data_IF_673798863880
#
_entry.id   IF_673798863880
#
_cell.length_a   1.000
_cell.length_b   1.000
_cell.length_c   1.000
_cell.angle_alpha   90.00
_cell.angle_beta   90.00
_cell.angle_gamma   90.00
#
_symmetry.space_group_name_H-M   'P 1'
#
loop_
_entity.id
_entity.type
_entity.pdbx_description
1 polymer ?
#
# COMPACT_ATOMS: atom_id res chain seq x y z
N UNK A 1 -25.23 -18.85 1.73
CA UNK A 1 -24.90 -17.99 0.35
C UNK A 1 -24.11 -18.22 -0.61
N UNK A 2 -24.09 -18.01 -1.76
CA UNK A 2 -23.80 -18.80 -2.69
C UNK A 2 -23.22 -17.84 -3.14
N UNK A 3 -21.31 -18.13 -3.68
CA UNK A 3 -20.56 -17.43 -3.78
C UNK A 3 -20.59 -16.51 -4.68
N UNK A 4 -20.54 -15.15 -5.20
CA UNK A 4 -21.08 -14.49 -6.23
C UNK A 4 -20.06 -14.66 -7.46
N UNK A 5 -19.88 -15.70 -8.33
CA UNK A 5 -19.42 -16.03 -9.23
C UNK A 5 -18.54 -15.04 -10.56
N UNK A 6 -19.71 -13.96 -10.55
CA UNK A 6 -19.37 -12.91 -11.92
C UNK A 6 -18.23 -12.01 -11.05
N UNK A 7 -18.51 -11.53 -9.75
CA UNK A 7 -18.12 -10.72 -9.01
C UNK A 7 -17.00 -11.28 -8.76
N UNK A 8 -16.17 -12.54 -8.25
CA UNK A 8 -15.16 -13.21 -8.05
C UNK A 8 -14.38 -12.81 -9.50
N UNK A 9 -14.72 -13.63 -10.48
CA UNK A 9 -13.99 -13.23 -12.18
C UNK A 9 -13.72 -12.66 -12.14
N UNK A 10 -14.47 -10.88 -12.23
CA UNK A 10 -13.86 -9.80 -12.47
C UNK A 10 -13.09 -9.30 -11.83
N UNK A 11 -12.96 -9.07 -10.45
CA UNK A 11 -12.14 -9.13 -9.76
C UNK A 11 -10.68 -9.99 -9.60
N UNK A 12 -10.78 -10.95 -9.94
CA UNK A 12 -9.74 -12.23 -11.17
C UNK A 12 -9.26 -11.62 -11.81
N UNK A 13 -10.15 -10.90 -12.86
CA UNK A 13 -9.21 -10.97 -14.15
C UNK A 13 -8.75 -9.19 -13.96
N UNK A 14 -9.38 -8.24 -13.11
CA UNK A 14 -9.06 -7.47 -12.05
C UNK A 14 -7.42 -7.10 -11.99
N UNK A 15 -6.84 -8.09 -11.20
CA UNK A 15 -5.87 -8.67 -10.57
C UNK A 15 -5.29 -9.15 -11.39
N UNK A 16 -5.33 -9.83 -12.11
CA UNK A 16 -4.67 -10.39 -13.58
C UNK A 16 -4.28 -9.43 -14.51
N UNK A 17 -5.15 -8.57 -14.79
CA UNK A 17 -4.69 -7.25 -15.13
C UNK A 17 -3.62 -6.12 -14.75
N UNK A 18 -3.57 -6.49 -13.45
CA UNK A 18 -2.53 -5.91 -13.20
C UNK A 18 -1.35 -5.84 -12.83
N UNK A 19 -1.36 -7.61 -12.74
CA UNK A 19 0.46 -8.49 -12.26
C UNK A 19 0.65 -8.11 -14.80
N UNK A 20 -0.35 -7.97 -15.76
CA UNK A 20 -0.02 -7.92 -16.72
C UNK A 20 0.24 -7.02 -17.46
N UNK A 21 -0.18 -5.44 -17.23
CA UNK A 21 0.00 -4.53 -17.48
C UNK A 21 1.32 -3.91 -17.11
N UNK A 22 1.81 -3.97 -16.27
CA UNK A 22 2.74 -3.45 -15.71
C UNK A 22 3.84 -3.82 -16.81
N UNK A 23 4.19 -5.05 -16.86
CA UNK A 23 5.63 -5.23 -17.65
C UNK A 23 5.30 -4.66 -18.91
N UNK A 24 3.82 -4.13 -19.50
CA UNK A 24 3.97 -3.82 -21.11
C UNK A 24 3.73 -1.99 -20.79
N UNK A 25 4.14 -1.81 -19.87
CA UNK A 25 3.88 -0.06 -19.81
C UNK A 25 2.93 0.69 -19.61
N UNK A 26 1.65 -0.16 -19.28
CA UNK A 26 0.55 0.09 -19.36
C UNK A 26 -0.15 0.34 -17.47
N UNK A 27 -0.26 1.43 -17.22
CA UNK A 27 -0.53 1.74 -15.71
C UNK A 27 -1.75 0.91 -15.10
N UNK A 28 -1.35 0.33 -14.26
CA UNK A 28 -2.45 -1.04 -13.58
C UNK A 28 -3.67 -0.09 -13.14
N UNK A 29 -3.78 1.28 -13.36
CA UNK A 29 -5.34 1.98 -13.24
C UNK A 29 -6.06 1.88 -14.03
N UNK A 30 -5.81 1.01 -15.46
CA UNK A 30 -6.57 1.06 -16.44
C UNK A 30 -7.31 -0.19 -16.46
N UNK A 31 -6.72 -1.23 -15.74
CA UNK A 31 -7.75 -2.39 -15.38
C UNK A 31 -8.24 -2.56 -14.33
N UNK A 32 -8.26 -1.28 -13.12
CA UNK A 32 -9.45 -1.11 -11.97
C UNK A 32 -10.27 -0.18 -12.67
N UNK A 33 -10.07 0.78 -13.97
CA UNK A 33 -10.93 1.06 -14.18
C UNK A 33 -11.94 0.37 -15.39
N UNK A 34 -11.07 -0.44 -15.93
CA UNK A 34 -12.28 -1.86 -16.13
C UNK A 34 -12.95 -2.41 -15.77
N UNK A 35 -12.76 -3.14 -14.34
CA UNK A 35 -13.34 -3.60 -13.70
C UNK A 35 -14.79 -3.33 -12.75
N UNK A 36 -14.05 -1.87 -12.32
CA UNK A 36 -15.57 -1.25 -11.98
C UNK A 36 -16.27 -0.37 -13.09
N UNK A 37 -15.95 -0.31 -14.28
CA UNK A 37 -16.81 -0.30 -15.39
C UNK A 37 -17.94 -1.52 -15.63
N UNK A 38 -16.96 -2.37 -15.67
CA UNK A 38 -17.76 -3.80 -16.06
C UNK A 38 -18.90 -4.05 -14.83
N UNK A 39 -18.79 -4.16 -13.75
CA UNK A 39 -19.53 -4.17 -12.16
C UNK A 39 -20.37 -3.04 -12.19
N UNK A 40 -19.79 -1.83 -12.41
CA UNK A 40 -21.11 -1.19 -12.54
C UNK A 40 -21.90 -0.90 -13.48
N UNK A 41 -21.77 -0.91 -14.67
CA UNK A 41 -22.56 -1.14 -15.68
C UNK A 41 -23.56 -2.12 -15.58
N UNK A 42 -23.12 -3.47 -15.18
CA UNK A 42 -24.02 -4.10 -14.58
C UNK A 42 -24.83 -4.19 -13.73
N UNK A 43 -24.22 -3.66 -12.35
CA UNK A 43 -25.18 -3.38 -11.41
C UNK A 43 -26.43 -2.21 -11.52
N UNK A 44 -25.85 -1.28 -12.42
CA UNK A 44 -27.21 -0.02 -13.26
C UNK A 44 -28.30 -1.01 -13.71
N UNK A 45 -26.82 -2.29 -15.01
CA UNK A 45 -28.48 -2.45 -15.75
C UNK A 45 -29.20 -3.51 -14.96
N UNK A 46 -29.11 -4.00 -13.87
CA UNK A 46 -29.80 -4.67 -13.66
C UNK A 46 -30.92 -3.66 -12.18
N UNK A 47 -30.16 -2.33 -12.21
CA UNK A 47 -31.38 -1.81 -11.41
C UNK A 47 -30.89 -2.01 -9.98
N UNK A 48 -29.86 -2.92 -9.49
CA UNK A 48 -29.06 -2.76 -7.78
C UNK A 48 -28.90 -1.69 -7.33
N UNK A 49 -28.31 -0.61 -8.21
CA UNK A 49 -27.42 0.35 -7.84
C UNK A 49 -28.03 1.47 -8.49
N UNK A 50 -27.95 3.16 -7.13
CA UNK A 50 -28.31 4.10 -8.38
C UNK A 50 -27.08 4.96 -8.93
N UNK A 51 -27.11 5.74 -10.35
CA UNK A 51 -25.61 6.25 -10.25
C UNK A 51 -25.12 7.19 -9.21
N UNK A 52 -25.71 7.95 -8.35
CA UNK A 52 -25.81 8.41 -7.43
C UNK A 52 -24.78 7.92 -6.13
N UNK A 53 -25.60 6.64 -6.24
CA UNK A 53 -24.63 5.45 -4.85
C UNK A 53 -23.65 5.12 -5.67
N UNK A 54 -22.87 5.31 -7.25
CA UNK A 54 -21.79 4.58 -7.75
C UNK A 54 -20.77 5.81 -7.74
N UNK A 55 -21.33 7.15 -7.30
CA UNK A 55 -20.56 8.35 -7.46
C UNK A 55 -20.12 8.48 -5.90
N UNK A 56 -21.00 7.89 -4.66
CA UNK A 56 -20.62 8.33 -3.67
C UNK A 56 -19.67 6.98 -2.55
N UNK A 57 -19.80 6.23 -3.88
CA UNK A 57 -18.84 4.79 -3.64
C UNK A 57 -17.36 5.23 -4.41
N UNK A 58 -17.26 6.09 -5.38
CA UNK A 58 -15.99 6.01 -5.59
C UNK A 58 -15.13 6.99 -4.45
N UNK A 59 -16.07 7.84 -3.47
CA UNK A 59 -15.33 8.90 -2.72
C UNK A 59 -14.44 9.82 -3.49
N UNK A 60 -15.44 10.76 -3.71
CA UNK A 60 -13.82 11.89 -4.94
C UNK A 60 -13.46 13.04 -3.56
N UNK A 61 -14.11 13.03 -2.48
CA UNK A 61 -13.13 13.84 -1.39
C UNK A 61 -11.98 12.98 -1.54
N UNK A 62 -12.50 11.85 -0.85
CA UNK A 62 -11.29 11.09 -0.79
C UNK A 62 -9.70 10.85 -1.47
N UNK A 63 -10.67 10.88 -3.28
CA UNK A 63 -9.35 10.50 -4.22
C UNK A 63 -8.50 12.22 -4.18
N UNK A 64 -8.93 13.33 -4.13
CA UNK A 64 -8.45 14.52 -3.82
C UNK A 64 -7.79 14.73 -2.73
N UNK A 65 -7.69 14.28 -1.31
CA UNK A 65 -6.96 14.04 -0.46
C UNK A 65 -5.54 13.43 -0.62
N UNK A 66 -6.14 12.29 -1.50
CA UNK A 66 -4.78 11.44 -1.87
C UNK A 66 -4.20 12.47 -2.56
N UNK A 67 -4.17 12.88 -3.60
CA UNK A 67 -3.95 13.68 -4.64
C UNK A 67 -3.06 14.91 -4.05
N UNK A 68 -3.71 15.28 -2.94
CA UNK A 68 -3.23 16.63 -2.22
C UNK A 68 -2.06 16.12 -1.33
N UNK A 69 -2.32 14.88 -0.77
CA UNK A 69 -1.34 14.30 -0.17
C UNK A 69 0.12 14.13 -1.29
N UNK A 70 -0.07 13.19 -1.90
CA UNK A 70 0.92 12.88 -3.07
C UNK A 70 2.03 14.56 -3.49
N UNK A 71 1.19 15.43 -3.58
CA UNK A 71 1.50 16.69 -4.49
C UNK A 71 2.25 17.51 -2.81
N UNK A 72 1.46 17.32 -1.94
CA UNK A 72 2.66 17.54 -0.53
C UNK A 72 3.99 17.15 -0.84
N UNK A 73 4.24 15.37 -0.42
CA UNK A 73 5.18 14.41 -0.25
C UNK A 73 6.03 14.90 -1.47
N UNK A 74 5.74 15.17 -2.95
CA UNK A 74 6.64 15.74 -3.86
C UNK A 74 7.01 16.74 -3.71
N UNK A 75 6.40 18.10 -3.33
CA UNK A 75 7.16 19.62 -2.35
C UNK A 75 8.17 18.97 -1.39
N UNK A 76 7.57 18.09 -0.90
CA UNK A 76 8.68 18.15 0.87
C UNK A 76 10.06 17.35 0.10
N UNK A 77 9.89 16.28 -0.73
CA UNK A 77 11.06 15.64 -1.67
C UNK A 77 11.71 16.83 -2.27
N UNK A 78 11.37 17.65 -2.74
CA UNK A 78 11.96 18.28 -4.06
C UNK A 78 12.85 19.59 -2.96
N UNK A 79 11.69 20.05 -1.86
CA UNK A 79 12.30 21.56 -1.55
C UNK A 79 12.34 21.14 -0.23
N UNK A 80 12.53 20.27 0.54
CA UNK A 80 13.17 19.50 1.62
C UNK A 80 14.19 19.31 1.95
N UNK A 81 14.97 18.99 2.79
CA UNK A 81 16.30 18.62 3.15
C UNK A 81 16.15 16.84 2.83
N UNK A 82 16.47 16.36 1.62
CA UNK A 82 16.87 14.99 0.81
C UNK A 82 17.91 14.40 2.49
N UNK A 83 18.42 15.38 2.58
CA UNK A 83 20.18 15.05 3.28
C UNK A 83 19.49 14.66 4.49
N UNK A 84 18.13 14.72 4.83
CA UNK A 84 17.94 14.18 6.72
C UNK A 84 17.87 12.78 6.73
N UNK A 85 16.88 12.48 5.60
CA UNK A 85 16.01 11.05 5.48
C UNK A 85 16.87 10.22 4.98
N UNK A 86 17.78 10.57 3.84
CA UNK A 86 19.10 9.58 3.62
C UNK A 86 20.10 9.09 4.18
N UNK A 87 20.35 10.18 5.55
CA UNK A 87 20.93 10.13 6.62
C UNK A 87 20.71 8.89 7.59
N UNK A 88 19.12 8.79 7.66
CA UNK A 88 18.44 8.19 7.93
C UNK A 88 18.78 6.60 7.96
N UNK A 89 18.81 6.42 6.50
CA UNK A 89 19.07 4.79 5.78
C UNK A 89 20.26 4.36 6.06
N UNK A 90 20.84 2.87 6.43
CA UNK A 90 21.67 2.51 6.01
C UNK A 90 22.23 2.05 5.19
N UNK A 91 23.44 2.37 5.06
CA UNK A 91 23.93 1.86 3.68
C UNK A 91 24.28 0.20 3.59
N UNK A 92 24.33 -0.50 1.93
CA UNK A 92 24.69 -1.88 1.79
C UNK A 92 23.52 -2.54 2.20
N UNK A 93 23.65 -3.89 2.07
CA UNK A 93 22.90 -5.32 1.30
C UNK A 93 23.08 -6.05 3.09
N UNK A 94 24.10 -6.12 3.74
CA UNK A 94 23.98 -6.71 5.20
C UNK A 94 22.84 -6.58 5.84
N UNK A 95 22.51 -8.30 6.38
CA UNK A 95 21.24 -7.92 7.28
C UNK A 95 20.77 -6.89 8.29
N UNK A 96 21.84 -6.44 8.64
CA UNK A 96 21.22 -5.42 9.77
C UNK A 96 20.47 -4.12 9.10
N UNK A 97 21.90 -3.58 7.50
CA UNK A 97 21.08 -2.63 7.19
C UNK A 97 20.07 -2.68 6.36
N UNK A 98 19.44 -4.03 6.08
CA UNK A 98 18.35 -4.33 5.99
C UNK A 98 16.84 -3.89 6.40
N UNK A 99 17.00 -4.21 7.75
CA UNK A 99 16.44 -4.90 9.07
C UNK A 99 16.14 -3.22 9.47
N UNK A 100 17.49 -2.07 9.30
CA UNK A 100 17.26 -0.78 9.50
C UNK A 100 16.65 -0.05 8.26
N UNK A 101 16.64 -0.26 7.38
CA UNK A 101 15.92 0.37 6.13
C UNK A 101 14.15 0.11 5.73
N UNK A 102 13.77 -1.30 6.21
CA UNK A 102 12.64 -1.45 6.33
C UNK A 102 12.33 -1.04 7.81
N UNK A 103 12.68 -0.88 9.07
CA UNK A 103 12.11 0.04 10.16
C UNK A 103 11.87 1.03 9.82
N UNK A 104 12.95 1.91 9.41
CA UNK A 104 12.83 3.34 8.98
C UNK A 104 11.52 4.04 7.99
N UNK A 105 11.38 2.84 7.03
CA UNK A 105 9.97 2.77 5.87
C UNK A 105 8.97 2.32 6.88
N UNK A 106 9.12 1.40 7.42
CA UNK A 106 7.60 0.89 8.67
C UNK A 106 7.45 2.22 9.12
N UNK A 107 8.50 3.25 10.11
CA UNK A 107 8.25 4.00 11.21
C UNK A 107 7.03 5.24 10.48
N UNK A 108 7.97 5.38 9.17
CA UNK A 108 7.68 6.68 8.52
C UNK A 108 6.32 6.27 7.81
N UNK A 109 5.73 5.24 7.36
CA UNK A 109 4.67 4.61 6.95
C UNK A 109 3.66 5.20 7.71
N UNK A 110 3.87 4.69 9.21
CA UNK A 110 2.79 5.04 10.50
C UNK A 110 2.92 6.62 10.78
N UNK A 111 3.40 7.26 10.39
CA UNK A 111 3.47 8.32 10.76
C UNK A 111 2.69 9.48 9.10
N UNK A 112 2.92 9.05 8.18
CA UNK A 112 2.76 10.11 7.04
C UNK A 112 1.95 8.96 5.88
N UNK A 113 1.25 7.68 6.30
CA UNK A 113 0.85 6.99 5.25
C UNK A 113 2.10 6.08 4.57
N UNK A 114 1.45 5.16 3.90
CA UNK A 114 2.31 4.30 3.09
C UNK A 114 2.44 4.95 1.65
N UNK A 115 1.88 5.64 1.31
CA UNK A 115 1.98 5.96 -0.56
C UNK A 115 3.35 6.86 -0.51
N UNK A 116 2.62 7.97 0.69
CA UNK A 116 4.02 8.95 1.15
C UNK A 116 5.52 8.58 1.04
N UNK A 117 5.20 7.57 2.04
CA UNK A 117 6.77 6.86 2.45
C UNK A 117 7.47 6.31 1.61
N UNK A 118 6.75 5.43 0.56
CA UNK A 118 7.03 4.76 -1.10
C UNK A 118 7.57 6.30 -1.73
N UNK A 119 6.67 7.60 -2.29
CA UNK A 119 7.77 8.71 -2.72
C UNK A 119 8.57 9.05 -2.20
N UNK A 120 8.88 9.15 -0.86
CA UNK A 120 9.87 9.69 -0.36
C UNK A 120 11.08 9.18 -0.47
N UNK A 121 11.07 7.37 0.05
CA UNK A 121 12.06 6.43 0.17
C UNK A 121 12.53 5.58 -0.79
N UNK A 122 11.57 5.79 -1.94
CA UNK A 122 12.17 4.80 -2.98
C UNK A 122 13.03 5.52 -3.79
N UNK A 123 13.73 6.93 -4.23
CA UNK A 123 13.81 8.05 -4.74
C UNK A 123 15.35 7.93 -4.01
N UNK A 124 15.89 7.88 -2.46
CA UNK A 124 16.72 7.64 -1.91
C UNK A 124 17.64 5.79 -1.58
N UNK A 125 16.23 4.86 -2.37
CA UNK A 125 17.03 3.56 -1.80
C UNK A 125 17.03 3.00 -3.26
N UNK A 126 16.61 3.63 -4.49
CA UNK A 126 17.47 3.31 -5.48
C UNK A 126 18.09 2.80 -6.40
N UNK A 127 19.30 4.11 -5.75
CA UNK A 127 20.90 4.03 -6.11
C UNK A 127 21.52 3.15 -5.38
N UNK A 128 21.21 3.25 -3.61
CA UNK A 128 21.53 1.30 -3.40
C UNK A 128 21.39 0.67 -3.93
N UNK A 129 20.13 0.24 -4.93
CA UNK A 129 20.00 -0.72 -5.60
C UNK A 129 19.15 -1.75 -4.94
N UNK A 130 18.35 -2.93 -5.81
CA UNK A 130 17.07 -3.88 -5.63
C UNK A 130 17.06 -4.18 -4.18
N UNK A 131 18.41 -4.68 -3.64
CA UNK A 131 17.48 -5.12 -2.03
C UNK A 131 17.19 -4.10 -1.28
N UNK A 132 17.61 -2.62 -1.25
CA UNK A 132 17.02 -1.38 -0.70
C UNK A 132 15.69 -1.34 -0.91
N UNK A 133 15.74 -1.12 -2.34
CA UNK A 133 14.35 -0.96 -3.07
C UNK A 133 13.10 -2.13 -2.38
N UNK A 134 13.85 -3.36 -2.17
CA UNK A 134 12.67 -4.22 -1.43
C UNK A 134 12.53 -3.98 -0.49
N UNK A 135 13.94 -3.55 0.56
CA UNK A 135 13.66 -3.66 2.03
C UNK A 135 12.44 -2.35 2.64
N UNK A 136 12.86 -1.65 1.50
CA UNK A 136 11.56 -0.28 1.65
C UNK A 136 10.37 -0.84 1.43
N UNK A 137 10.16 -1.45 0.41
CA UNK A 137 8.64 -1.43 -0.03
C UNK A 137 8.27 -2.94 0.97
N UNK A 138 9.25 -3.74 1.79
CA UNK A 138 8.73 -4.28 2.79
C UNK A 138 7.84 -3.53 4.01
N UNK A 139 8.68 -2.88 4.55
CA UNK A 139 8.21 -1.86 5.32
C UNK A 139 7.47 -0.68 5.49
N UNK A 140 7.21 -0.45 3.99
CA UNK A 140 6.02 0.54 3.88
C UNK A 140 4.88 -0.38 3.56
N UNK A 141 4.83 -1.35 3.39
CA UNK A 141 3.51 -2.48 3.04
C UNK A 141 2.93 -3.08 4.43
N UNK A 142 4.24 -3.70 5.16
CA UNK A 142 3.56 -3.93 6.50
C UNK A 142 3.69 -3.38 7.59
N UNK A 143 4.65 -2.31 7.78
CA UNK A 143 4.43 -1.36 8.92
C UNK A 143 2.73 -0.80 9.09
N UNK A 144 2.36 0.02 8.21
CA UNK A 144 1.31 0.47 8.66
C UNK A 144 -0.08 -0.68 9.13
N UNK A 145 0.21 -2.09 9.15
CA UNK A 145 -1.10 -2.47 9.85
C UNK A 145 -0.45 -2.14 11.46
N UNK A 146 0.34 -1.50 12.17
CA UNK A 146 0.53 -1.30 13.32
C UNK A 146 -0.37 -0.12 13.95
N UNK A 147 -0.87 0.74 12.72
CA UNK A 147 -1.54 2.00 13.14
C UNK A 147 -3.16 2.01 12.12
N UNK A 148 -4.02 2.44 12.58
CA UNK A 148 -5.52 2.54 12.07
C UNK A 148 -4.69 3.58 10.69
N UNK A 149 -4.07 4.44 11.36
CA UNK A 149 -3.46 5.66 10.10
C UNK A 149 -2.64 4.89 8.92
N UNK A 150 -1.67 4.48 9.32
CA UNK A 150 -0.56 3.88 8.43
C UNK A 150 -1.29 3.63 6.93
N UNK A 151 -2.59 3.22 6.71
CA UNK A 151 -2.69 2.87 5.37
C UNK A 151 -4.00 3.38 4.99
N UNK A 152 -4.55 3.87 3.63
CA UNK A 152 -5.64 3.90 3.45
C UNK A 152 -6.56 2.88 3.35
N UNK A 153 -5.53 1.73 3.09
CA UNK A 153 -7.10 0.64 2.89
C UNK A 153 -7.45 0.23 4.52
N UNK A 154 -6.87 -0.15 5.32
CA UNK A 154 -7.22 0.01 6.76
C UNK A 154 -8.36 0.95 7.36
N UNK A 155 -8.25 1.84 6.27
CA UNK A 155 -9.40 3.58 6.94
C UNK A 155 -10.88 2.96 6.13
N UNK A 156 -10.05 2.71 5.03
CA UNK A 156 -11.28 2.08 4.01
C UNK A 156 -12.56 0.63 4.60
N UNK A 157 -11.51 -0.47 5.10
CA UNK A 157 -11.86 -0.95 6.06
C UNK A 157 -12.65 -0.99 6.77
N UNK A 158 -12.07 -0.09 7.91
CA UNK A 158 -12.76 0.20 8.78
C UNK A 158 -14.82 1.27 8.81
N UNK A 159 -14.13 1.97 7.30
CA UNK A 159 -15.12 2.85 7.40
C UNK A 159 -16.61 1.54 6.58
N UNK A 160 -16.17 0.54 6.26
CA UNK A 160 -16.88 -0.38 5.79
C UNK A 160 -17.30 -1.17 6.40
N UNK A 161 -16.75 -1.50 7.67
CA UNK A 161 -16.77 -2.53 8.98
C UNK A 161 -18.17 -1.81 9.54
N UNK A 162 -18.00 -0.26 9.69
CA UNK A 162 -18.51 0.62 11.22
C UNK A 162 -20.20 0.77 9.96
N UNK A 163 -20.02 0.92 9.00
CA UNK A 163 -21.62 0.60 8.11
C UNK A 163 -22.04 -0.50 8.48
N UNK A 164 -21.36 -1.71 8.46
CA UNK A 164 -22.71 -2.71 9.04
C UNK A 164 -22.48 -3.26 10.23
N UNK A 165 -22.16 -1.56 11.12
CA UNK A 165 -22.73 -2.17 12.38
C UNK A 165 -21.10 -2.98 13.32
N UNK A 166 -20.61 -3.12 12.57
CA UNK A 166 -19.31 -3.79 13.44
C UNK A 166 -18.20 -3.10 13.91
N UNK A 167 -18.13 -2.77 15.56
CA UNK A 167 -16.85 -2.04 16.10
C UNK A 167 -15.83 -3.07 16.00
N UNK A 168 -14.43 -2.28 15.99
CA UNK A 168 -13.62 -2.87 16.00
C UNK A 168 -12.87 -1.86 16.96
N UNK A 169 -12.58 -2.70 18.24
CA UNK A 169 -11.48 -1.99 19.50
C UNK A 169 -10.51 -1.63 18.61
N UNK A 170 -10.07 -0.28 18.79
CA UNK A 170 -8.93 0.16 18.04
C UNK A 170 -7.25 -0.70 19.02
N UNK A 171 -7.41 -0.71 20.34
CA UNK A 171 -6.23 -0.92 21.02
C UNK A 171 -6.23 -2.61 20.99
N UNK A 172 -6.81 -3.50 20.66
CA UNK A 172 -6.74 -4.87 20.13
C UNK A 172 -6.15 -5.21 18.60
N UNK A 173 -6.60 -3.92 18.19
CA UNK A 173 -5.82 -3.93 16.42
C UNK A 173 -4.29 -3.88 16.32
N UNK A 174 -3.86 -2.54 17.27
CA UNK A 174 -2.80 -1.93 17.47
C UNK A 174 -1.78 -2.86 18.61
N UNK A 175 -2.81 -3.54 18.99
CA UNK A 175 -1.78 -4.86 20.24
C UNK A 175 -1.39 -6.02 19.11
N UNK A 176 -2.38 -6.45 18.29
CA UNK A 176 -2.02 -7.33 17.28
C UNK A 176 -1.01 -6.96 16.36
N UNK A 177 -1.34 -5.85 15.90
CA UNK A 177 -0.17 -4.82 14.88
C UNK A 177 1.63 -5.19 15.55
N UNK A 178 1.12 -4.35 17.10
CA UNK A 178 2.24 -4.71 18.18
C UNK A 178 3.59 -6.19 17.73
N UNK A 179 2.29 -6.91 17.79
CA UNK A 179 3.27 -8.50 17.93
C UNK A 179 3.27 -9.14 16.74
N UNK A 180 2.81 -8.60 15.55
CA UNK A 180 3.06 -9.42 14.12
C UNK A 180 3.67 -8.10 13.49
N UNK A 181 3.68 -7.04 13.09
CA UNK A 181 4.35 -6.44 12.51
C UNK A 181 5.69 -6.20 12.76
N UNK A 182 6.11 -6.23 13.43
CA UNK A 182 8.02 -6.72 14.06
C UNK A 182 8.65 -7.43 13.42
N UNK A 183 7.43 -8.70 13.82
CA UNK A 183 8.11 -10.73 13.85
C UNK A 183 7.77 -10.45 11.79
N UNK A 184 6.81 -9.84 11.42
CA UNK A 184 6.62 -10.30 9.86
C UNK A 184 7.57 -9.42 9.54
N UNK A 185 8.09 -7.73 9.58
CA UNK A 185 9.17 -7.12 9.07
C UNK A 185 10.74 -8.00 8.99
N UNK A 186 11.02 -8.67 10.08
CA UNK A 186 11.47 -9.29 10.50
C UNK A 186 11.51 -10.35 9.62
N UNK A 187 11.17 -11.15 9.66
CA UNK A 187 11.24 -12.38 8.79
C UNK A 187 11.14 -12.32 7.59
N UNK A 188 11.01 -11.65 6.81
CA UNK A 188 10.43 -10.59 5.32
C UNK A 188 12.04 -10.38 4.99
N UNK A 189 12.87 -9.58 6.16
CA UNK A 189 13.85 -8.63 5.57
C UNK A 189 14.55 -9.88 5.69
N UNK A 190 14.53 -10.46 6.51
CA UNK A 190 15.51 -12.14 6.32
C UNK A 190 15.52 -13.11 5.59
N UNK A 191 14.27 -13.09 5.16
CA UNK A 191 13.87 -13.87 3.53
C UNK A 191 14.96 -13.19 2.58
N UNK A 192 14.51 -11.98 2.46
CA UNK A 192 15.06 -10.65 1.53
C UNK A 192 16.69 -11.19 1.16
N UNK A 193 17.18 -10.74 2.40
CA UNK A 193 18.69 -10.95 2.80
C UNK A 193 19.33 -12.55 2.35
N UNK A 194 18.40 -13.60 2.53
CA UNK A 194 18.64 -14.70 2.07
C UNK A 194 18.97 -14.69 0.53
N UNK A 195 17.40 -14.50 0.22
CA UNK A 195 17.65 -14.38 -0.83
C UNK A 195 18.52 -13.48 -2.09
N UNK A 196 18.71 -12.42 -1.86
CA UNK A 196 20.43 -11.51 -1.85
C UNK A 196 21.26 -12.64 -2.03
N UNK A 197 21.59 -13.13 -0.99
CA UNK A 197 22.84 -14.25 -0.75
C UNK A 197 22.85 -15.23 -1.68
N UNK A 198 21.80 -15.87 -1.99
CA UNK A 198 21.21 -17.13 -2.90
C UNK A 198 21.10 -16.74 -4.13
N UNK A 199 20.72 -15.85 -4.96
CA UNK A 199 20.35 -15.59 -6.22
C UNK A 199 21.43 -14.33 -6.46
N UNK A 200 21.45 -13.07 -6.06
CA UNK A 200 22.52 -12.40 -6.11
C UNK A 200 21.42 -11.16 -6.49
N UNK A 201 21.83 -10.25 -6.69
CA UNK A 201 21.17 -8.72 -6.32
C UNK A 201 20.94 -8.23 -7.55
#
# INVERSE_FOLDING_TARGET
PTVPRFTVVVVALTLAGFALASPAGVEPAWAALGGVLVLGVRALARRHVAPRELVGAAAPLFCLFVLALGIVVQAVVVSGPASGLGRLLPDGDSLPALLGVAAVAALLANLVNNLPAVLALLPLAAPAGPAQVLAVLIGVNLGPNLTYVGSLATLLWRRILHRHGIEVELGRFTLLGLLTVPATVAASTAALWGAVRVIGA
#
